data_IF_483213974876
#
_entry.id   IF_483213974876
#
_cell.length_a   1.000
_cell.length_b   1.000
_cell.length_c   1.000
_cell.angle_alpha   90.00
_cell.angle_beta   90.00
_cell.angle_gamma   90.00
#
_symmetry.space_group_name_H-M   'P 1'
#
loop_
_entity.id
_entity.type
_entity.pdbx_description
1 polymer ?
#
# COMPACT_ATOMS: atom_id res chain seq x y z
N UNK A 1 4.95 1.53 11.10
CA UNK A 1 4.36 0.16 11.77
C UNK A 1 5.63 -0.49 11.35
N UNK A 2 6.07 -1.84 12.21
CA UNK A 2 7.20 -2.39 11.85
C UNK A 2 6.98 -3.61 10.87
N UNK A 3 7.93 -3.45 9.77
CA UNK A 3 8.17 -4.74 9.00
C UNK A 3 8.37 -6.65 9.95
N UNK A 4 8.37 -7.14 9.10
CA UNK A 4 8.34 -8.26 10.01
C UNK A 4 9.79 -8.36 10.17
N UNK A 5 10.66 -7.96 9.60
CA UNK A 5 12.14 -8.27 10.01
C UNK A 5 12.95 -7.28 10.96
N UNK A 6 12.13 -5.71 11.10
CA UNK A 6 12.25 -5.15 11.94
C UNK A 6 11.32 -5.60 13.51
N UNK A 7 10.46 -5.96 13.35
CA UNK A 7 9.85 -6.97 14.41
C UNK A 7 10.59 -8.02 15.12
N UNK A 8 11.28 -8.73 14.66
CA UNK A 8 12.03 -10.27 14.37
C UNK A 8 13.33 -9.75 15.49
N UNK A 9 13.84 -8.43 15.13
CA UNK A 9 14.74 -7.64 15.21
C UNK A 9 14.72 -7.05 16.83
N UNK A 10 13.06 -6.52 16.61
CA UNK A 10 12.98 -6.38 17.97
C UNK A 10 12.48 -6.97 19.36
N UNK A 11 12.36 -7.82 19.02
CA UNK A 11 11.81 -9.17 20.19
C UNK A 11 13.28 -9.60 20.21
N UNK A 12 14.29 -9.82 19.31
CA UNK A 12 16.05 -10.57 19.83
C UNK A 12 16.58 -9.39 20.73
N UNK A 13 16.04 -7.96 20.36
CA UNK A 13 16.97 -6.95 21.24
C UNK A 13 15.81 -7.16 22.79
N UNK A 14 14.70 -7.09 22.79
CA UNK A 14 14.30 -7.33 23.95
C UNK A 14 14.38 -8.70 24.98
N UNK A 15 14.70 -9.60 24.24
CA UNK A 15 15.11 -10.86 24.85
C UNK A 15 16.74 -10.36 25.42
N UNK A 16 17.67 -9.72 24.61
CA UNK A 16 19.33 -10.03 24.93
C UNK A 16 19.30 -8.38 26.23
N UNK A 17 18.06 -7.60 25.97
CA UNK A 17 18.30 -6.81 26.90
C UNK A 17 17.56 -6.63 28.44
N UNK A 18 16.34 -7.35 28.44
CA UNK A 18 15.16 -7.28 29.42
C UNK A 18 15.26 -8.71 29.90
N UNK A 19 15.31 -8.69 31.73
CA UNK A 19 14.56 -9.96 32.32
C UNK A 19 13.59 -10.12 32.61
N UNK A 20 12.49 -9.31 31.65
CA UNK A 20 11.62 -9.17 32.13
C UNK A 20 10.36 -10.29 31.58
N UNK A 21 8.98 -11.05 32.65
CA UNK A 21 8.89 -12.16 32.37
C UNK A 21 7.97 -12.11 30.99
N UNK A 22 7.56 -10.97 30.72
CA UNK A 22 6.50 -10.68 29.45
C UNK A 22 7.18 -9.30 29.10
N UNK A 23 6.62 -9.07 27.54
CA UNK A 23 6.91 -8.13 26.74
C UNK A 23 6.01 -6.64 27.51
N UNK A 24 5.04 -6.91 28.19
CA UNK A 24 4.06 -5.66 28.89
C UNK A 24 4.62 -5.53 30.40
N UNK A 25 5.33 -6.09 31.32
CA UNK A 25 5.63 -6.23 31.92
C UNK A 25 7.27 -5.02 32.35
N UNK A 26 7.19 -4.25 31.43
CA UNK A 26 8.79 -3.41 31.35
C UNK A 26 8.03 -1.94 31.44
N UNK A 27 8.67 -0.63 31.59
CA UNK A 27 8.16 0.81 31.67
C UNK A 27 7.97 1.15 29.51
N UNK A 28 8.73 0.15 29.04
CA UNK A 28 8.34 0.34 27.61
C UNK A 28 7.54 -0.59 26.91
N UNK A 29 6.03 -0.32 27.72
CA UNK A 29 5.08 -1.81 27.34
C UNK A 29 4.61 -0.93 25.91
N UNK A 30 5.18 -0.74 24.82
CA UNK A 30 4.78 -0.57 23.24
C UNK A 30 3.86 -1.76 22.87
N UNK A 31 2.72 -1.54 22.37
CA UNK A 31 2.22 -2.70 21.70
C UNK A 31 2.96 -2.75 20.64
N UNK A 32 3.51 -4.18 20.37
CA UNK A 32 4.43 -4.07 19.34
C UNK A 32 3.66 -4.33 17.87
N UNK A 33 3.59 -3.54 16.83
CA UNK A 33 2.76 -3.56 16.08
C UNK A 33 3.46 -4.07 14.35
N UNK A 34 3.17 -5.37 13.90
CA UNK A 34 4.00 -5.86 12.74
C UNK A 34 2.98 -5.89 11.60
N UNK A 35 3.36 -5.82 10.55
CA UNK A 35 3.19 -6.31 9.37
C UNK A 35 3.64 -7.53 8.82
N UNK A 36 2.45 -8.53 8.43
CA UNK A 36 2.98 -9.44 8.03
C UNK A 36 2.29 -10.36 6.31
N UNK A 37 2.96 -10.01 5.71
CA UNK A 37 2.45 -9.77 4.34
C UNK A 37 1.50 -8.66 4.05
N UNK A 38 0.21 -8.82 4.12
CA UNK A 38 -0.94 -8.09 4.41
C UNK A 38 -1.41 -7.52 5.28
N UNK A 39 -1.10 -8.20 6.42
CA UNK A 39 -2.18 -8.58 7.69
C UNK A 39 -1.75 -7.59 8.90
N UNK A 40 -2.39 -6.60 9.37
CA UNK A 40 -1.60 -5.86 10.74
C UNK A 40 -1.92 -6.80 11.91
N UNK A 41 -0.83 -7.32 12.30
CA UNK A 41 -0.60 -8.11 13.73
C UNK A 41 -0.25 -7.36 14.63
N UNK A 42 -1.06 -7.74 16.16
CA UNK A 42 -0.61 -7.20 17.22
C UNK A 42 -0.32 -8.57 17.87
N UNK A 43 1.32 -8.22 18.83
CA UNK A 43 1.41 -8.60 19.95
C UNK A 43 0.85 -8.23 21.11
N UNK A 44 0.16 -8.87 21.76
CA UNK A 44 0.12 -8.89 23.26
C UNK A 44 0.75 -8.86 24.48
N UNK A 45 1.01 -7.68 24.93
CA UNK A 45 1.45 -7.43 26.14
C UNK A 45 2.13 -8.68 27.20
N UNK A 46 0.98 -9.65 27.01
CA UNK A 46 1.60 -11.09 27.75
C UNK A 46 2.26 -12.08 27.32
N UNK A 47 2.21 -11.74 26.13
CA UNK A 47 3.59 -12.23 25.51
C UNK A 47 4.67 -12.87 26.46
N UNK A 48 4.97 -14.10 26.73
CA UNK A 48 5.64 -14.78 27.38
C UNK A 48 7.55 -14.30 26.68
N UNK A 49 8.40 -14.16 27.93
CA UNK A 49 9.70 -14.57 27.34
C UNK A 49 9.72 -16.10 26.85
N UNK A 50 9.14 -16.96 27.15
CA UNK A 50 9.33 -18.32 26.70
C UNK A 50 8.53 -18.53 25.40
N UNK A 51 7.41 -17.84 25.02
CA UNK A 51 6.78 -17.94 24.12
C UNK A 51 7.63 -16.87 22.80
N UNK A 52 8.51 -16.06 22.99
CA UNK A 52 9.29 -15.32 22.18
C UNK A 52 10.49 -16.11 21.39
N UNK A 53 10.87 -16.53 22.80
CA UNK A 53 12.15 -17.41 22.32
C UNK A 53 11.79 -19.07 21.57
N UNK A 54 10.24 -19.33 21.74
CA UNK A 54 9.49 -20.48 20.97
C UNK A 54 9.38 -19.95 19.19
N UNK A 55 9.06 -18.64 19.13
CA UNK A 55 8.88 -18.25 18.10
C UNK A 55 9.69 -17.78 17.03
N UNK A 56 11.13 -16.96 17.76
CA UNK A 56 12.28 -17.07 16.81
C UNK A 56 13.13 -18.06 16.91
N UNK A 57 12.96 -19.73 17.62
CA UNK A 57 12.92 -20.83 17.21
C UNK A 57 12.69 -21.10 16.00
N UNK A 58 11.60 -20.97 16.06
CA UNK A 58 10.73 -21.48 14.57
C UNK A 58 11.54 -21.12 13.26
N UNK A 59 11.48 -19.88 13.61
CA UNK A 59 12.69 -18.68 12.24
C UNK A 59 13.21 -19.43 11.94
N UNK A 60 14.35 -19.25 12.91
CA UNK A 60 15.70 -19.87 12.41
C UNK A 60 15.71 -21.60 12.44
N UNK A 61 14.75 -22.35 12.97
CA UNK A 61 14.61 -23.76 12.09
C UNK A 61 13.50 -23.78 10.51
N UNK A 62 13.30 -22.53 9.88
CA UNK A 62 12.84 -22.21 8.63
C UNK A 62 11.60 -21.85 8.23
N UNK A 63 10.87 -21.97 9.48
CA UNK A 63 9.22 -21.74 9.83
C UNK A 63 9.33 -20.27 9.12
N UNK A 64 8.89 -20.27 7.86
CA UNK A 64 9.04 -18.88 7.25
C UNK A 64 6.67 -18.53 7.25
N UNK A 65 6.44 -20.02 6.97
CA UNK A 65 4.88 -19.80 6.80
C UNK A 65 3.89 -19.34 8.28
N UNK A 66 3.27 -18.33 7.80
CA UNK A 66 2.66 -18.04 8.45
C UNK A 66 0.66 -17.75 8.19
N UNK A 67 -0.01 -18.17 8.87
CA UNK A 67 -1.25 -18.51 9.22
C UNK A 67 -2.46 -17.76 10.39
N UNK A 68 -3.33 -17.38 9.33
CA UNK A 68 -4.50 -16.92 10.05
C UNK A 68 -5.42 -18.10 10.50
N UNK A 69 -5.42 -18.20 12.28
CA UNK A 69 -6.52 -18.85 12.68
C UNK A 69 -7.43 -18.14 13.23
N UNK A 70 -8.93 -18.35 12.78
CA UNK A 70 -10.16 -17.77 12.93
C UNK A 70 -10.42 -18.32 14.22
N UNK A 71 -11.02 -17.45 15.07
CA UNK A 71 -11.77 -17.27 16.36
C UNK A 71 -13.17 -17.90 16.39
N UNK A 72 -13.29 -18.72 17.14
CA UNK A 72 -14.68 -19.68 16.93
C UNK A 72 -15.75 -18.19 17.72
N UNK A 73 -14.83 -17.34 18.45
CA UNK A 73 -16.09 -15.85 18.65
C UNK A 73 -16.32 -14.61 17.95
N UNK A 74 -15.38 -14.96 16.44
CA UNK A 74 -15.61 -14.36 15.93
C UNK A 74 -14.73 -12.18 16.31
N UNK A 75 -14.02 -12.26 17.00
CA UNK A 75 -13.31 -10.47 17.30
C UNK A 75 -11.76 -10.56 17.18
N UNK A 76 -11.47 -11.43 17.02
CA UNK A 76 -9.74 -11.52 17.07
C UNK A 76 -8.88 -12.61 16.92
N UNK A 77 -8.77 -12.58 15.35
CA UNK A 77 -7.74 -13.71 14.68
C UNK A 77 -6.48 -14.42 15.20
N UNK A 78 -5.86 -15.70 15.37
CA UNK A 78 -4.70 -15.86 15.96
C UNK A 78 -3.72 -15.88 14.23
N UNK A 79 -2.69 -15.46 14.93
CA UNK A 79 -1.50 -15.50 13.73
C UNK A 79 -0.25 -16.99 14.44
N UNK A 80 -0.76 -18.00 13.46
CA UNK A 80 0.42 -19.02 13.84
C UNK A 80 1.02 -19.10 12.56
N UNK A 81 2.59 -20.33 13.20
CA UNK A 81 3.69 -20.15 12.44
C UNK A 81 3.85 -21.46 11.91
N UNK A 82 4.26 -21.46 10.62
CA UNK A 82 4.71 -23.02 10.13
C UNK A 82 3.53 -23.76 9.55
N UNK A 83 3.49 -25.11 9.50
CA UNK A 83 2.85 -25.59 8.78
C UNK A 83 1.41 -26.39 9.05
N UNK A 84 1.86 -26.49 11.12
CA UNK A 84 1.26 -27.13 11.56
C UNK A 84 -0.50 -26.39 12.83
N UNK A 85 -0.27 -25.47 12.07
CA UNK A 85 -1.18 -24.05 12.89
C UNK A 85 -1.17 -24.27 14.72
N UNK A 86 0.05 -24.48 14.91
CA UNK A 86 -0.01 -25.22 16.63
C UNK A 86 0.17 -23.92 16.80
N UNK A 87 -0.19 -23.53 18.06
CA UNK A 87 -0.28 -22.89 19.02
C UNK A 87 1.33 -22.59 20.03
N UNK A 88 1.66 -21.77 19.51
CA UNK A 88 3.18 -21.23 20.34
C UNK A 88 2.94 -21.08 21.81
N UNK A 89 2.99 -21.92 22.62
CA UNK A 89 2.32 -21.58 24.46
C UNK A 89 2.86 -19.81 24.62
N UNK A 90 1.95 -19.07 24.85
CA UNK A 90 2.84 -18.05 25.79
C UNK A 90 3.12 -16.95 24.42
N UNK A 91 3.18 -17.30 23.24
CA UNK A 91 3.09 -16.32 22.19
C UNK A 91 1.79 -15.90 21.36
N UNK A 92 1.67 -14.15 21.81
CA UNK A 92 0.28 -13.84 21.44
C UNK A 92 -0.03 -12.93 20.70
N UNK A 93 0.38 -13.31 19.00
CA UNK A 93 0.16 -12.60 18.05
C UNK A 93 -1.43 -12.46 16.98
N UNK A 94 -1.88 -11.64 16.90
CA UNK A 94 -3.32 -11.53 16.52
C UNK A 94 -3.48 -10.51 15.41
N UNK A 95 -4.22 -11.01 14.82
CA UNK A 95 -5.14 -9.63 13.84
C UNK A 95 -6.72 -9.56 13.54
N UNK A 96 -7.18 -8.25 14.10
CA UNK A 96 -8.17 -8.04 14.02
C UNK A 96 -9.12 -8.09 12.39
N UNK A 97 -8.66 -8.20 11.62
CA UNK A 97 -9.07 -8.25 10.19
C UNK A 97 -9.69 -9.98 10.28
N UNK A 98 -10.80 -9.97 9.67
CA UNK A 98 -12.04 -11.01 9.84
C UNK A 98 -11.45 -11.83 8.51
N UNK A 99 -11.38 -13.01 9.29
CA UNK A 99 -11.16 -14.60 8.36
C UNK A 99 -12.13 -15.65 8.79
N UNK A 100 -12.47 -16.12 7.62
CA UNK A 100 -13.92 -17.42 7.85
C UNK A 100 -13.75 -18.23 7.69
N UNK A 101 -12.26 -18.52 7.12
CA UNK A 101 -11.44 -19.70 7.01
C UNK A 101 -10.25 -19.29 7.74
N UNK A 102 -8.66 -20.63 7.87
CA UNK A 102 -8.00 -20.79 8.21
C UNK A 102 -6.97 -20.09 7.01
N UNK A 103 -6.11 -18.91 6.77
CA UNK A 103 -5.59 -18.71 5.38
C UNK A 103 -4.36 -18.16 5.65
N UNK A 104 -3.28 -19.29 4.91
CA UNK A 104 -2.30 -18.80 4.73
C UNK A 104 -1.70 -17.53 4.25
N UNK A 105 -0.83 -16.26 5.02
CA UNK A 105 -0.37 -15.49 5.01
C UNK A 105 1.10 -15.25 3.94
N UNK A 106 1.19 -15.11 2.86
CA UNK A 106 2.73 -14.70 2.14
C UNK A 106 3.45 -13.84 3.08
N UNK A 107 4.47 -14.13 3.89
CA UNK A 107 5.20 -12.85 4.25
C UNK A 107 6.16 -12.43 3.20
N UNK A 108 6.47 -12.59 2.37
CA UNK A 108 7.24 -11.99 1.47
C UNK A 108 6.06 -11.20 -0.03
N UNK A 109 4.74 -11.79 0.12
CA UNK A 109 4.21 -10.74 -0.45
C UNK A 109 4.28 -9.18 0.05
N UNK A 110 4.43 -8.24 -0.90
CA UNK A 110 5.05 -6.97 -1.27
C UNK A 110 3.87 -6.59 -0.81
N UNK A 111 4.29 -5.94 0.36
CA UNK A 111 2.50 -5.16 0.85
C UNK A 111 2.16 -3.94 -0.19
N UNK A 112 0.78 -4.23 -0.51
CA UNK A 112 0.23 -3.72 -1.07
C UNK A 112 -0.32 -2.49 -0.69
N UNK A 113 1.06 -0.94 -0.67
CA UNK A 113 0.45 -0.27 0.46
C UNK A 113 0.29 1.20 -0.61
N UNK A 114 0.10 2.18 0.02
CA UNK A 114 -0.17 3.11 -0.30
C UNK A 114 0.55 3.65 -1.68
N UNK A 115 2.06 3.48 -2.03
CA UNK A 115 2.10 3.42 -3.16
C UNK A 115 2.22 2.45 -4.12
N UNK A 116 1.68 1.36 -4.12
CA UNK A 116 1.14 0.54 -4.65
C UNK A 116 0.05 1.15 -5.68
N UNK A 117 -0.68 1.81 -4.79
CA UNK A 117 -2.39 2.43 -5.15
C UNK A 117 -2.03 3.76 -6.29
N UNK A 118 -0.85 4.48 -5.57
CA UNK A 118 -0.24 5.36 -6.62
C UNK A 118 0.04 4.17 -7.61
N UNK A 119 1.14 3.76 -7.60
CA UNK A 119 1.84 3.15 -8.86
C UNK A 119 0.49 2.53 -9.80
N UNK A 120 -0.41 2.09 -9.35
CA UNK A 120 -1.53 1.05 -10.02
C UNK A 120 -2.35 2.33 -10.95
N UNK A 121 -2.33 3.39 -10.40
CA UNK A 121 -2.98 4.87 -11.23
C UNK A 121 -2.23 4.83 -12.13
N UNK A 122 -1.15 5.20 -11.91
CA UNK A 122 0.48 5.64 -13.35
C UNK A 122 -0.03 4.06 -14.46
N UNK A 123 0.04 3.41 -14.18
CA UNK A 123 0.11 2.46 -14.19
C UNK A 123 -1.49 2.07 -15.49
N UNK A 124 -2.31 2.70 -15.18
CA UNK A 124 -3.69 2.39 -15.65
C UNK A 124 -3.83 4.00 -16.37
N UNK A 125 -3.31 4.71 -16.42
CA UNK A 125 -3.09 6.00 -17.32
C UNK A 125 -2.19 4.86 -18.58
N UNK A 126 -1.28 4.96 -18.19
CA UNK A 126 -0.09 4.71 -19.35
C UNK A 126 -1.05 3.46 -20.42
N UNK A 127 -1.63 2.55 -19.39
CA UNK A 127 -2.92 1.68 -19.96
C UNK A 127 -4.06 2.18 -20.68
N UNK A 128 -4.44 3.37 -21.11
CA UNK A 128 -5.49 3.78 -20.85
C UNK A 128 -4.86 5.21 -22.54
N UNK A 129 -3.73 5.37 -22.64
CA UNK A 129 -3.18 5.65 -23.42
C UNK A 129 -3.03 4.82 -24.27
N UNK A 130 -2.82 3.69 -24.08
CA UNK A 130 -2.12 2.32 -25.67
C UNK A 130 -3.74 1.94 -25.58
N UNK A 131 -5.02 2.15 -25.16
CA UNK A 131 -6.38 2.46 -25.54
C UNK A 131 -6.47 3.04 -26.23
N UNK A 132 -6.10 4.34 -26.64
CA UNK A 132 -6.16 5.38 -27.54
C UNK A 132 -7.07 6.56 -26.83
N UNK A 133 -6.57 6.80 -25.40
CA UNK A 133 -7.11 7.73 -24.68
C UNK A 133 -6.08 8.56 -24.48
N UNK A 134 -5.46 9.45 -25.20
CA UNK A 134 -3.56 9.72 -25.25
C UNK A 134 -4.29 11.05 -24.80
N UNK A 135 -5.71 11.84 -24.96
CA UNK A 135 -5.52 13.24 -24.35
C UNK A 135 -6.41 13.36 -23.00
N UNK A 136 -5.84 12.12 -22.49
CA UNK A 136 -6.40 12.32 -21.07
C UNK A 136 -4.63 12.94 -20.21
N UNK A 137 -4.74 13.89 -19.45
CA UNK A 137 -3.44 14.57 -18.85
C UNK A 137 -4.07 13.72 -17.22
N UNK A 138 -2.89 13.31 -16.17
CA UNK A 138 -2.42 13.35 -14.95
C UNK A 138 -1.77 14.50 -14.25
N UNK A 139 -2.07 14.73 -13.53
CA UNK A 139 -1.58 16.09 -12.42
C UNK A 139 -1.41 15.44 -11.18
N UNK A 140 -0.15 14.99 -11.18
CA UNK A 140 0.42 14.21 -9.65
C UNK A 140 0.86 15.28 -9.08
N UNK A 141 0.67 15.91 -7.90
CA UNK A 141 1.48 16.57 -7.09
C UNK A 141 1.13 16.52 -5.36
N UNK A 142 2.19 17.34 -4.47
CA UNK A 142 1.81 16.49 -3.72
C UNK A 142 1.19 17.81 -2.68
N UNK A 143 0.63 17.58 -1.81
CA UNK A 143 -0.42 18.75 -0.74
C UNK A 143 0.70 19.77 -0.32
N UNK A 144 -0.14 20.88 0.17
CA UNK A 144 1.12 21.92 0.65
C UNK A 144 1.42 21.64 2.03
N UNK A 145 0.96 20.81 2.66
CA UNK A 145 1.47 20.04 3.58
C UNK A 145 2.44 19.35 3.94
N UNK A 146 2.93 18.71 2.60
CA UNK A 146 3.59 17.63 2.27
C UNK A 146 3.19 16.42 2.22
N UNK A 147 1.92 15.99 3.00
CA UNK A 147 1.92 15.06 3.64
C UNK A 147 0.80 13.92 2.82
N UNK A 148 0.37 14.31 1.66
CA UNK A 148 -0.10 13.70 0.65
C UNK A 148 0.49 13.84 -0.86
N UNK A 149 0.08 13.04 -1.29
CA UNK A 149 -0.07 12.94 -3.22
C UNK A 149 -1.30 12.83 -3.10
N UNK A 150 -1.04 13.54 -4.58
CA UNK A 150 -2.71 13.60 -5.23
C UNK A 150 -2.55 13.11 -6.42
N UNK A 151 -3.74 12.68 -7.66
CA UNK A 151 -3.78 12.95 -8.62
C UNK A 151 -5.19 13.28 -8.99
N UNK A 152 -5.14 14.30 -9.93
CA UNK A 152 -5.97 14.62 -10.88
C UNK A 152 -6.19 14.21 -12.47
N UNK A 153 -6.77 13.18 -12.92
CA UNK A 153 -6.74 12.57 -14.05
C UNK A 153 -8.40 13.20 -15.33
N UNK A 154 -7.96 14.03 -15.94
CA UNK A 154 -8.94 14.75 -17.00
C UNK A 154 -8.76 14.75 -18.46
N UNK A 155 -9.28 14.88 -18.98
CA UNK A 155 -8.95 15.57 -20.60
C UNK A 155 -8.45 16.87 -20.62
N UNK A 156 -7.66 16.62 -21.57
CA UNK A 156 -6.80 17.95 -22.14
C UNK A 156 -7.92 19.23 -21.77
N UNK A 157 -9.36 19.20 -22.37
CA UNK A 157 -9.84 20.45 -22.43
C UNK A 157 -10.64 20.51 -20.98
N UNK A 158 -10.91 19.01 -20.34
CA UNK A 158 -11.22 19.98 -18.63
C UNK A 158 -10.10 20.06 -17.82
N UNK A 159 -9.01 20.02 -18.19
CA UNK A 159 -7.52 20.46 -17.48
C UNK A 159 -7.12 21.80 -18.04
N UNK A 160 -7.73 22.53 -19.03
CA UNK A 160 -7.05 23.43 -19.64
C UNK A 160 -6.78 24.90 -19.03
N UNK A 161 -7.79 24.87 -18.25
CA UNK A 161 -7.43 25.45 -16.87
C UNK A 161 -7.15 25.97 -15.85
N UNK A 162 -6.20 24.97 -15.43
CA UNK A 162 -5.53 24.22 -14.13
C UNK A 162 -4.29 25.51 -14.20
N UNK A 163 -3.70 25.64 -13.33
CA UNK A 163 -4.54 25.23 -12.11
C UNK A 163 -5.12 26.41 -11.14
N UNK A 164 -6.17 26.69 -12.06
CA UNK A 164 -7.69 28.12 -11.92
C UNK A 164 -8.59 26.72 -12.22
N UNK A 165 -9.76 27.37 -12.26
CA UNK A 165 -11.02 26.95 -12.13
C UNK A 165 -11.84 25.73 -12.48
N UNK A 166 -11.35 23.79 -12.38
CA UNK A 166 -12.02 23.09 -13.47
C UNK A 166 -12.97 22.82 -12.42
N UNK A 167 -13.60 21.77 -13.40
CA UNK A 167 -15.55 21.06 -12.60
C UNK A 167 -14.93 19.67 -12.25
N UNK A 168 -14.25 19.74 -10.90
CA UNK A 168 -14.27 17.97 -10.27
C UNK A 168 -14.79 17.25 -10.66
N UNK A 169 -16.10 17.17 -11.19
CA UNK A 169 -17.34 16.32 -11.33
C UNK A 169 -17.16 15.96 -13.24
N UNK A 170 -15.51 16.61 -13.53
CA UNK A 170 -15.18 15.91 -15.38
C UNK A 170 -14.24 15.00 -14.95
N UNK A 171 -13.20 15.16 -13.66
CA UNK A 171 -12.12 14.60 -13.70
C UNK A 171 -12.53 13.22 -12.59
N UNK A 172 -11.49 12.38 -12.71
CA UNK A 172 -10.93 11.56 -11.57
C UNK A 172 -9.71 12.01 -10.83
N UNK A 173 -10.08 12.28 -9.60
CA UNK A 173 -9.24 12.53 -8.40
C UNK A 173 -8.46 11.41 -7.37
N UNK A 174 -7.53 11.24 -6.70
CA UNK A 174 -7.14 10.85 -5.68
C UNK A 174 -6.01 11.29 -5.19
N UNK A 175 -6.59 11.31 -3.63
CA UNK A 175 -5.62 11.43 -2.60
C UNK A 175 -5.01 10.34 -1.58
N UNK A 176 -3.57 10.22 -1.10
CA UNK A 176 -3.26 9.26 -0.31
C UNK A 176 -3.90 9.27 1.07
N UNK A 177 -4.57 10.33 1.04
CA UNK A 177 -5.47 10.67 2.32
C UNK A 177 -6.77 9.97 1.96
N UNK A 178 -7.15 9.03 1.25
CA UNK A 178 -8.17 8.19 0.65
C UNK A 178 -7.76 6.64 1.03
N UNK A 179 -6.74 6.76 1.34
CA UNK A 179 -5.77 5.60 1.35
C UNK A 179 -6.32 4.26 0.59
N UNK A 180 -7.36 3.51 1.13
CA UNK A 180 -7.28 2.35 -0.45
C UNK A 180 -8.48 2.42 -0.75
N UNK A 181 -8.92 3.73 -0.62
CA UNK A 181 -10.12 3.98 -1.60
C UNK A 181 -10.21 4.55 -2.73
N UNK A 182 -10.36 3.78 -4.27
CA UNK A 182 -10.14 5.03 -5.07
C UNK A 182 -11.65 5.17 -5.77
N UNK A 183 -12.19 5.71 -6.29
CA UNK A 183 -13.27 6.33 -7.04
C UNK A 183 -14.81 5.54 -6.16
N UNK A 184 -14.57 5.65 -4.70
CA UNK A 184 -15.68 5.06 -3.87
C UNK A 184 -15.08 3.87 -3.77
N UNK A 185 -14.65 2.83 -4.18
CA UNK A 185 -14.25 1.76 -4.19
C UNK A 185 -12.87 0.92 -3.72
N UNK A 186 -12.99 0.01 -2.69
CA UNK A 186 -11.78 -0.54 -2.40
C UNK A 186 -10.88 -1.18 -3.42
N UNK A 187 -9.51 -1.20 -3.26
CA UNK A 187 -8.72 -0.94 -3.81
C UNK A 187 -7.84 -1.81 -2.90
N UNK A 188 -7.43 -2.98 -3.64
CA UNK A 188 -5.95 -4.24 -2.92
C UNK A 188 -4.96 -5.12 -4.05
N UNK A 189 -4.45 -5.81 -3.85
CA UNK A 189 -3.41 -6.22 -4.19
C UNK A 189 -4.20 -7.21 -5.40
N UNK A 190 -5.10 -7.10 -5.08
CA UNK A 190 -6.01 -8.46 -7.09
C UNK A 190 -6.44 -6.86 -7.49
N UNK A 191 -6.36 -5.75 -7.37
CA UNK A 191 -6.65 -4.62 -8.48
C UNK A 191 -6.08 -4.76 -9.33
N UNK A 192 -6.12 -4.77 -10.64
CA UNK A 192 -5.04 -5.06 -11.95
C UNK A 192 -5.42 -3.36 -12.46
N UNK A 193 -4.77 -3.39 -13.04
CA UNK A 193 -4.52 -1.53 -14.14
C UNK A 193 -5.71 -1.93 -14.85
N UNK A 194 -6.33 -2.74 -15.61
CA UNK A 194 -7.07 -2.76 -16.10
C UNK A 194 -8.88 -2.15 -15.68
N UNK A 195 -9.04 -2.99 -14.12
CA UNK A 195 -9.68 -2.78 -13.37
C UNK A 195 -9.80 -0.97 -12.95
N UNK A 196 -8.67 -0.39 -12.82
CA UNK A 196 -8.50 0.50 -12.24
C UNK A 196 -8.59 1.87 -13.45
N UNK A 197 -8.26 1.55 -14.59
CA UNK A 197 -8.47 2.03 -15.91
C UNK A 197 -9.66 2.15 -16.42
N UNK A 198 -10.82 1.37 -16.11
CA UNK A 198 -12.02 1.43 -16.51
C UNK A 198 -12.80 2.32 -15.07
N UNK A 199 -11.99 2.43 -14.11
CA UNK A 199 -12.29 3.70 -12.90
C UNK A 199 -12.13 4.38 -12.88
N UNK A 200 -11.28 5.02 -14.05
CA UNK A 200 -10.98 6.51 -14.42
C UNK A 200 -11.76 7.21 -15.95
N UNK A 201 -12.43 5.88 -16.58
CA UNK A 201 -12.98 6.30 -17.37
C UNK A 201 -14.38 6.72 -16.95
N UNK A 202 -14.60 5.99 -16.22
CA UNK A 202 -16.14 6.47 -15.65
C UNK A 202 -16.29 7.14 -14.80
N UNK A 203 -15.34 7.78 -13.82
CA UNK A 203 -15.01 8.85 -13.54
C UNK A 203 -15.33 10.13 -14.77
N UNK A 204 -14.31 10.21 -15.38
CA UNK A 204 -13.85 11.44 -16.42
C UNK A 204 -15.25 11.74 -17.45
N UNK A 205 -15.84 13.33 -17.36
CA UNK A 205 -16.74 12.81 -18.39
C UNK A 205 -16.35 12.97 -19.98
N UNK A 206 -15.39 13.54 -20.00
CA UNK A 206 -14.31 13.16 -21.19
C UNK A 206 -13.80 11.93 -21.07
N UNK A 207 -13.41 10.94 -22.02
CA UNK A 207 -12.62 9.66 -21.59
C UNK A 207 -11.09 10.19 -22.52
N UNK A 208 -10.88 11.59 -23.20
CA UNK A 208 -9.47 11.83 -23.76
C UNK A 208 -9.43 10.93 -25.20
N UNK A 209 -9.97 10.77 -25.79
CA UNK A 209 -10.09 10.13 -27.33
C UNK A 209 -9.20 10.73 -28.19
N UNK A 210 -8.18 10.18 -28.63
CA UNK A 210 -7.44 11.01 -29.35
C UNK A 210 -5.81 10.35 -29.98
N UNK A 211 -5.28 10.95 -30.81
CA UNK A 211 -4.04 11.04 -30.52
C UNK A 211 -3.01 12.15 -29.55
N UNK A 212 -2.42 11.67 -29.07
CA UNK A 212 -0.69 12.76 -28.61
C UNK A 212 -0.23 11.87 -28.48
N UNK A 213 0.90 11.50 -29.36
CA UNK A 213 2.14 10.63 -29.36
C UNK A 213 3.24 11.45 -28.40
N UNK A 214 3.61 12.90 -28.34
CA UNK A 214 4.34 13.13 -27.45
C UNK A 214 4.03 13.35 -26.25
N UNK A 215 3.10 13.71 -25.63
CA UNK A 215 2.29 13.15 -24.52
C UNK A 215 2.51 12.13 -23.96
N UNK A 216 1.83 11.12 -24.42
CA UNK A 216 1.93 9.78 -23.82
C UNK A 216 3.75 8.86 -24.09
N UNK A 217 4.48 9.41 -25.57
CA UNK A 217 5.74 9.38 -24.66
C UNK A 217 6.51 9.69 -24.01
N UNK A 218 6.18 10.60 -23.30
CA UNK A 218 6.93 11.38 -22.29
C UNK A 218 6.67 10.68 -21.18
N UNK A 219 4.79 10.46 -21.00
CA UNK A 219 4.30 9.44 -20.16
C UNK A 219 5.32 8.27 -19.95
N UNK A 220 5.46 7.63 -20.81
CA UNK A 220 5.67 5.99 -20.83
C UNK A 220 7.78 6.56 -19.93
N UNK A 221 8.76 7.65 -20.39
CA UNK A 221 9.29 8.30 -19.66
C UNK A 221 9.43 8.37 -18.22
N UNK A 222 8.62 9.38 -17.68
CA UNK A 222 8.49 9.31 -16.80
C UNK A 222 7.44 8.34 -15.80
N UNK A 223 6.66 7.13 -16.13
CA UNK A 223 6.77 5.97 -15.45
C UNK A 223 7.56 4.93 -15.65
N UNK A 224 8.68 5.12 -16.39
CA UNK A 224 10.02 4.17 -16.08
C UNK A 224 10.97 5.00 -15.33
N UNK A 225 11.03 6.19 -14.87
CA UNK A 225 12.03 6.96 -13.80
C UNK A 225 11.05 6.29 -12.76
N UNK A 226 9.28 6.70 -12.21
CA UNK A 226 8.90 6.20 -11.27
C UNK A 226 9.43 4.52 -10.83
N UNK A 227 9.44 3.67 -11.86
CA UNK A 227 9.46 2.48 -11.23
C UNK A 227 10.98 2.23 -11.20
N UNK A 228 12.01 2.50 -11.83
CA UNK A 228 13.39 2.84 -11.50
C UNK A 228 14.25 3.10 -10.06
N UNK A 229 13.42 4.48 -9.91
CA UNK A 229 14.01 4.92 -8.68
C UNK A 229 13.38 5.12 -7.40
N UNK A 230 11.60 4.20 -7.34
CA UNK A 230 10.80 3.97 -6.61
C UNK A 230 10.55 5.57 -6.27
N UNK A 231 10.35 6.43 -6.81
CA UNK A 231 9.53 8.05 -6.28
C UNK A 231 8.71 8.27 -7.14
N UNK A 232 7.93 8.61 -6.50
CA UNK A 232 6.18 9.26 -7.34
C UNK A 232 6.68 10.67 -7.79
N UNK A 233 5.97 10.81 -9.56
CA UNK A 233 6.14 12.25 -9.75
C UNK A 233 5.06 13.29 -9.26
N UNK A 234 5.93 14.39 -8.82
CA UNK A 234 5.37 15.55 -8.35
C UNK A 234 5.76 16.88 -9.65
N UNK A 235 4.27 17.54 -10.28
CA UNK A 235 4.80 18.71 -11.11
C UNK A 235 5.89 19.60 -10.58
N UNK A 236 5.35 20.04 -9.57
CA UNK A 236 6.14 21.15 -9.28
C UNK A 236 7.71 20.96 -8.76
N UNK A 237 7.89 19.98 -8.54
CA UNK A 237 9.80 19.37 -8.62
C UNK A 237 10.43 19.31 -9.63
N UNK A 238 11.12 20.32 -10.01
CA UNK A 238 12.21 20.51 -11.30
C UNK A 238 12.69 18.96 -11.63
N UNK A 239 13.25 18.12 -10.44
CA UNK A 239 13.60 16.73 -10.69
C UNK A 239 13.19 16.15 -12.19
N UNK A 240 11.42 16.31 -12.11
CA UNK A 240 10.91 15.42 -13.08
C UNK A 240 11.08 15.98 -14.37
N UNK A 241 10.91 15.22 -15.65
CA UNK A 241 10.66 15.53 -16.79
C UNK A 241 9.88 16.47 -16.94
N UNK A 242 10.52 17.66 -18.19
CA UNK A 242 8.86 18.56 -18.03
C UNK A 242 7.80 18.18 -18.89
N UNK A 243 6.40 18.38 -18.67
CA UNK A 243 5.52 17.96 -19.10
C UNK A 243 5.12 18.50 -20.54
N UNK A 244 5.13 18.03 -21.59
CA UNK A 244 4.47 18.45 -23.29
C UNK A 244 3.30 19.39 -22.68
N UNK A 245 3.55 20.81 -23.68
CA UNK A 245 2.04 21.35 -23.47
C UNK A 245 2.12 22.24 -22.21
N UNK A 246 2.64 22.28 -21.32
CA UNK A 246 2.60 23.87 -20.38
C UNK A 246 3.38 24.58 -20.89
N UNK A 247 3.76 25.24 -21.95
CA UNK A 247 4.32 25.68 -22.52
C UNK A 247 3.02 27.45 -22.30
N UNK A 248 2.68 28.09 -21.51
CA UNK A 248 1.85 29.40 -21.58
C UNK A 248 2.79 30.07 -20.90
#
# INVERSE_FOLDING_TARGET
MATLAEFNSGLLIWLSETIAPTIGSGSNSQQMRVLIGRTVCWLRPDTTRGGVTAYLAGLIAGETTYSVVPSSKGVVHRIAIGDTNIRIPGFYLYTLESFDIPTTIDPDASAFDLWSVCRLILEAVALLHSRGHQRLRILPNISGSGMQWRATIGSVDALRDWPGTFDPGSCFVYTTGDGFTVAGLPVDAQTDAESMADRILDACRDPGLGQDWEYAGWYVEMLGTVRRNQTLPNFEDPGWPFMPGDET
#
